data_IF_595046224599
#
_entry.id   IF_595046224599
#
_cell.length_a   1.000
_cell.length_b   1.000
_cell.length_c   1.000
_cell.angle_alpha   90.00
_cell.angle_beta   90.00
_cell.angle_gamma   90.00
#
_symmetry.space_group_name_H-M   'P 1'
#
loop_
_entity.id
_entity.type
_entity.pdbx_description
1 polymer ?
#
# COMPACT_ATOMS: atom_id res chain seq x y z
N UNK A 1 13.18 -27.15 -54.08
CA UNK A 1 14.32 -28.01 -53.01
C UNK A 1 13.80 -28.16 -51.59
N UNK A 2 13.40 -29.31 -50.79
CA UNK A 2 13.24 -29.48 -49.41
C UNK A 2 13.86 -29.45 -48.47
N UNK A 3 13.94 -28.21 -47.66
CA UNK A 3 15.23 -28.48 -46.36
C UNK A 3 14.69 -29.38 -45.61
N UNK A 4 15.78 -30.35 -45.38
CA UNK A 4 16.33 -31.46 -44.80
C UNK A 4 17.06 -30.92 -43.59
N UNK A 5 15.96 -30.69 -41.64
CA UNK A 5 17.14 -30.37 -40.71
C UNK A 5 17.67 -31.77 -40.37
N UNK A 6 18.60 -31.86 -39.59
CA UNK A 6 19.63 -32.90 -39.32
C UNK A 6 20.63 -32.38 -37.90
N UNK A 7 20.43 -33.77 -37.08
CA UNK A 7 20.68 -33.77 -35.74
C UNK A 7 22.50 -33.07 -35.76
N UNK A 8 23.71 -33.42 -34.52
CA UNK A 8 24.69 -33.42 -34.76
C UNK A 8 25.58 -34.60 -35.55
N UNK A 9 25.10 -35.30 -35.19
CA UNK A 9 25.12 -37.39 -36.06
C UNK A 9 24.96 -37.31 -37.46
N UNK A 10 23.98 -35.96 -37.73
CA UNK A 10 23.92 -36.12 -39.33
C UNK A 10 22.22 -36.79 -39.68
N UNK A 11 22.35 -37.09 -38.65
CA UNK A 11 20.68 -38.13 -38.67
C UNK A 11 18.95 -37.11 -39.20
N UNK A 12 18.42 -37.36 -39.44
CA UNK A 12 17.36 -36.69 -40.24
C UNK A 12 16.32 -36.36 -38.55
N UNK A 13 16.05 -35.02 -38.77
CA UNK A 13 15.18 -34.81 -37.45
C UNK A 13 13.71 -34.34 -38.59
N UNK A 14 12.66 -35.31 -38.04
CA UNK A 14 11.44 -35.05 -38.44
C UNK A 14 10.97 -33.93 -37.85
N UNK A 15 9.57 -33.42 -38.31
CA UNK A 15 8.79 -32.32 -37.76
C UNK A 15 8.14 -32.28 -36.59
N UNK A 16 7.99 -33.76 -36.28
CA UNK A 16 7.13 -34.50 -35.10
C UNK A 16 8.17 -34.30 -34.37
N UNK A 17 9.92 -34.60 -34.03
CA UNK A 17 10.41 -34.11 -33.59
C UNK A 17 10.76 -32.72 -32.71
N UNK A 18 11.21 -31.67 -34.12
CA UNK A 18 10.87 -30.37 -33.94
C UNK A 18 9.92 -29.53 -33.43
N UNK A 19 8.48 -30.50 -33.19
CA UNK A 19 7.71 -29.83 -32.73
C UNK A 19 7.54 -29.87 -31.16
N UNK A 20 8.14 -31.20 -30.80
CA UNK A 20 8.68 -31.93 -29.39
C UNK A 20 9.56 -30.97 -28.84
N UNK A 21 10.87 -30.35 -29.27
CA UNK A 21 11.66 -29.96 -28.99
C UNK A 21 11.29 -28.31 -28.68
N UNK A 22 10.34 -28.17 -29.67
CA UNK A 22 10.05 -26.01 -29.20
C UNK A 22 8.56 -26.59 -27.89
N UNK A 23 8.08 -27.40 -27.80
CA UNK A 23 7.38 -27.70 -26.60
C UNK A 23 7.87 -27.87 -25.31
N UNK A 24 8.79 -28.48 -25.57
CA UNK A 24 9.95 -29.19 -24.30
C UNK A 24 10.57 -27.72 -23.75
N UNK A 25 11.24 -27.09 -24.94
CA UNK A 25 11.59 -25.40 -24.36
C UNK A 25 10.40 -24.60 -23.59
N UNK A 26 9.29 -24.47 -24.23
CA UNK A 26 8.56 -23.56 -23.74
C UNK A 26 8.03 -23.82 -22.53
N UNK A 27 8.41 -25.08 -21.88
CA UNK A 27 7.35 -25.81 -20.79
C UNK A 27 9.02 -25.59 -19.87
N UNK A 28 10.07 -25.40 -20.85
CA UNK A 28 11.37 -25.43 -19.54
C UNK A 28 11.14 -23.98 -19.14
N UNK A 29 11.04 -22.50 -20.47
CA UNK A 29 10.94 -21.43 -20.07
C UNK A 29 10.03 -21.90 -19.14
N UNK A 30 8.45 -21.70 -18.86
CA UNK A 30 7.45 -22.08 -18.13
C UNK A 30 8.08 -22.09 -16.71
N UNK A 31 8.75 -23.73 -16.63
CA UNK A 31 9.54 -23.67 -15.04
C UNK A 31 10.23 -22.62 -14.49
N UNK A 32 11.02 -22.43 -15.48
CA UNK A 32 12.10 -21.20 -15.03
C UNK A 32 11.18 -20.27 -14.61
N UNK A 33 10.04 -19.59 -15.25
CA UNK A 33 9.45 -18.19 -14.55
C UNK A 33 8.94 -18.85 -13.22
N UNK A 34 8.22 -19.91 -13.04
CA UNK A 34 7.88 -20.52 -11.85
C UNK A 34 8.38 -20.32 -10.80
N UNK A 35 9.88 -20.98 -10.95
CA UNK A 35 11.49 -20.68 -9.82
C UNK A 35 11.81 -19.73 -9.99
N UNK A 36 11.86 -18.90 -10.79
CA UNK A 36 11.63 -17.38 -10.45
C UNK A 36 11.39 -16.40 -9.86
N UNK A 37 9.91 -16.82 -9.71
CA UNK A 37 9.09 -16.93 -8.53
C UNK A 37 9.66 -16.34 -7.28
N UNK A 38 10.59 -15.43 -6.48
CA UNK A 38 10.93 -15.34 -5.30
C UNK A 38 9.87 -15.17 -4.20
N UNK A 39 9.91 -15.54 -3.18
CA UNK A 39 8.89 -15.96 -2.14
C UNK A 39 9.18 -14.14 -1.42
N UNK A 40 7.74 -13.65 -1.79
CA UNK A 40 7.81 -12.12 -1.37
C UNK A 40 9.00 -11.59 -0.49
N UNK A 41 9.61 -10.78 0.05
CA UNK A 41 10.70 -11.06 1.22
C UNK A 41 10.37 -9.65 1.89
N UNK A 42 9.46 -9.51 3.17
CA UNK A 42 9.59 -7.94 3.76
C UNK A 42 10.64 -7.61 4.24
N UNK A 43 10.98 -6.76 3.87
CA UNK A 43 11.93 -5.88 4.48
C UNK A 43 11.39 -4.28 4.85
N UNK A 44 11.95 -4.42 6.22
CA UNK A 44 11.72 -3.39 7.13
C UNK A 44 12.55 -1.85 6.41
N UNK A 45 11.44 -0.70 6.59
CA UNK A 45 12.07 0.21 5.83
C UNK A 45 11.61 1.63 7.01
N UNK A 46 11.54 1.46 8.27
CA UNK A 46 11.77 2.37 9.60
C UNK A 46 10.06 2.42 9.90
N UNK A 47 10.23 3.30 10.91
CA UNK A 47 8.59 3.61 11.89
C UNK A 47 8.60 4.73 11.23
N UNK A 48 7.11 5.05 11.41
CA UNK A 48 6.45 6.07 11.08
C UNK A 48 5.21 6.44 12.26
N UNK A 49 5.19 7.86 12.64
CA UNK A 49 4.14 8.11 13.71
C UNK A 49 3.70 8.74 12.56
N UNK A 50 2.05 8.50 12.91
CA UNK A 50 1.19 8.94 12.23
C UNK A 50 -0.81 9.58 13.35
N UNK A 51 -1.06 10.53 12.92
CA UNK A 51 -2.15 11.00 13.77
C UNK A 51 -2.92 11.58 13.11
N UNK A 52 -4.16 12.04 13.71
CA UNK A 52 -4.90 13.30 13.20
C UNK A 52 -4.22 14.75 13.66
N UNK A 53 -3.78 15.09 12.77
CA UNK A 53 -3.25 16.61 12.90
C UNK A 53 -4.14 17.38 13.70
N UNK A 54 -3.50 18.42 15.00
CA UNK A 54 -4.17 19.49 15.78
C UNK A 54 -5.31 20.64 14.98
N UNK A 55 -6.41 20.88 15.17
CA UNK A 55 -7.01 21.48 14.88
C UNK A 55 -8.42 21.18 13.60
N UNK A 56 -8.12 19.89 13.52
CA UNK A 56 -8.79 19.16 12.26
C UNK A 56 -10.14 18.87 12.75
N UNK A 57 -10.77 18.30 14.35
CA UNK A 57 -11.59 18.16 15.16
C UNK A 57 -12.18 19.50 15.14
N UNK A 58 -11.87 20.31 15.26
CA UNK A 58 -12.55 21.62 15.95
C UNK A 58 -13.12 22.36 14.09
N UNK A 59 -12.08 22.45 13.39
CA UNK A 59 -12.16 22.66 12.09
C UNK A 59 -13.72 21.68 11.47
N UNK A 60 -13.94 20.23 11.75
CA UNK A 60 -14.96 19.48 11.42
C UNK A 60 -16.22 20.14 12.57
N UNK A 61 -16.15 20.48 13.00
CA UNK A 61 -17.25 20.65 14.38
C UNK A 61 -17.36 22.40 14.04
N UNK A 62 -16.85 22.98 13.63
CA UNK A 62 -17.39 24.11 13.36
C UNK A 62 -18.13 24.17 11.84
N UNK A 63 -16.99 23.53 10.61
CA UNK A 63 -18.26 22.98 9.55
C UNK A 63 -19.05 22.73 9.79
N UNK A 64 -19.23 21.67 10.85
CA UNK A 64 -20.90 20.92 10.42
C UNK A 64 -22.42 21.93 11.34
N UNK A 65 -21.44 22.91 12.25
CA UNK A 65 -22.25 23.99 12.93
C UNK A 65 -22.56 25.22 11.73
N UNK A 66 -21.65 25.46 10.75
CA UNK A 66 -22.18 25.95 9.60
C UNK A 66 -23.17 25.64 8.66
N UNK A 67 -22.54 24.67 8.65
CA UNK A 67 -24.16 23.44 7.62
C UNK A 67 -25.39 23.53 8.34
N UNK A 68 -25.18 22.95 9.90
CA UNK A 68 -26.62 23.88 10.54
C UNK A 68 -27.66 25.11 10.62
N UNK A 69 -26.44 26.06 10.20
CA UNK A 69 -26.68 27.08 10.41
C UNK A 69 -27.60 27.31 8.90
N UNK A 70 -26.77 26.63 7.79
CA UNK A 70 -27.44 27.15 6.29
C UNK A 70 -28.52 26.43 6.34
N UNK A 71 -28.90 25.08 6.50
CA UNK A 71 -29.79 24.30 6.67
C UNK A 71 -31.60 24.68 7.67
N UNK A 72 -30.92 25.30 8.72
CA UNK A 72 -32.09 26.54 9.40
C UNK A 72 -32.79 27.28 8.64
N UNK A 73 -31.26 28.23 7.86
CA UNK A 73 -31.96 29.39 6.96
C UNK A 73 -32.62 29.09 5.63
N UNK A 74 -31.98 27.93 5.06
CA UNK A 74 -32.86 27.32 3.91
C UNK A 74 -34.61 26.80 4.17
N UNK A 75 -34.72 26.64 5.65
CA UNK A 75 -36.18 26.07 5.80
C UNK A 75 -36.12 24.53 6.06
N UNK A 76 -34.61 24.14 5.76
CA UNK A 76 -34.62 22.60 6.07
C UNK A 76 -34.47 22.27 7.32
N UNK A 77 -34.41 20.27 7.41
CA UNK A 77 -34.47 19.57 8.93
C UNK A 77 -32.89 20.07 8.80
N UNK A 78 -32.51 20.37 10.27
CA UNK A 78 -31.39 20.55 10.76
C UNK A 78 -30.43 19.23 10.40
N UNK A 79 -28.84 19.03 9.78
CA UNK A 79 -28.16 17.83 9.96
C UNK A 79 -28.27 16.72 11.23
N UNK A 80 -28.22 16.06 11.51
CA UNK A 80 -28.02 14.79 12.94
C UNK A 80 -26.61 15.42 13.50
N UNK A 81 -26.54 15.15 14.95
CA UNK A 81 -25.42 16.20 15.41
C UNK A 81 -24.37 15.59 15.26
N UNK A 82 -23.07 15.99 15.15
CA UNK A 82 -21.70 16.02 14.73
C UNK A 82 -21.37 14.88 15.97
N UNK A 83 -20.78 13.38 15.02
CA UNK A 83 -20.37 12.52 16.38
C UNK A 83 -18.69 12.58 15.79
N UNK A 84 -18.41 12.81 17.20
CA UNK A 84 -16.69 12.88 17.48
C UNK A 84 -16.34 11.58 17.39
N UNK A 85 -17.18 10.53 17.88
CA UNK A 85 -16.69 9.44 17.46
C UNK A 85 -16.55 8.30 16.49
N UNK A 86 -17.53 8.64 15.46
CA UNK A 86 -17.30 8.55 14.01
C UNK A 86 -16.48 9.06 13.41
N UNK A 87 -16.07 10.12 13.91
CA UNK A 87 -15.40 11.44 12.93
C UNK A 87 -13.74 10.73 13.20
N UNK A 88 -13.47 10.69 14.28
CA UNK A 88 -12.35 10.20 14.91
C UNK A 88 -12.00 8.79 13.86
N UNK A 89 -13.07 7.60 13.84
CA UNK A 89 -12.43 6.06 13.31
C UNK A 89 -12.49 6.69 11.73
N UNK A 90 -12.90 7.58 11.24
CA UNK A 90 -12.65 8.06 9.41
C UNK A 90 -11.93 8.93 9.36
N UNK A 91 -11.42 9.97 10.50
CA UNK A 91 -10.62 11.14 10.00
C UNK A 91 -9.29 10.61 9.14
N UNK A 92 -8.34 11.02 8.49
CA UNK A 92 -7.57 10.85 8.24
C UNK A 92 -6.22 11.67 8.57
N UNK A 93 -5.67 10.06 9.21
CA UNK A 93 -4.12 9.77 9.63
C UNK A 93 -3.41 10.70 8.69
N UNK A 94 -2.38 11.34 9.10
CA UNK A 94 -1.15 12.01 8.51
C UNK A 94 0.03 11.44 8.94
N UNK A 95 1.17 11.71 8.29
CA UNK A 95 2.39 11.87 8.85
C UNK A 95 2.27 12.89 9.80
N UNK A 96 3.20 12.14 10.72
CA UNK A 96 3.52 13.81 11.47
C UNK A 96 4.98 14.20 11.07
N UNK A 97 5.68 13.13 10.31
CA UNK A 97 7.02 13.68 9.93
C UNK A 97 6.93 13.22 8.51
N UNK A 98 7.22 13.32 7.16
CA UNK A 98 7.40 13.05 5.85
C UNK A 98 8.40 12.01 5.73
N UNK A 99 9.24 11.87 6.42
CA UNK A 99 10.70 10.87 6.61
C UNK A 99 10.08 10.08 7.40
N UNK A 100 10.71 8.46 7.49
CA UNK A 100 10.69 7.51 8.22
C UNK A 100 11.78 7.44 9.77
N UNK A 101 11.68 7.23 10.88
CA UNK A 101 12.73 6.96 11.35
C UNK A 101 13.13 5.93 11.57
N UNK A 102 14.87 5.95 11.52
CA UNK A 102 15.46 4.44 11.34
C UNK A 102 15.28 3.51 12.77
N UNK A 103 15.02 4.45 13.98
CA UNK A 103 15.11 3.27 15.18
C UNK A 103 13.57 3.72 15.96
N UNK A 104 13.10 3.19 16.44
CA UNK A 104 11.90 2.77 17.10
C UNK A 104 11.50 3.76 18.07
N UNK A 105 12.89 3.51 18.76
CA UNK A 105 12.76 4.65 19.93
C UNK A 105 12.45 6.69 19.62
N UNK A 106 13.22 6.46 18.42
CA UNK A 106 13.17 7.73 17.68
C UNK A 106 11.72 7.88 17.64
N UNK A 107 10.80 7.28 16.93
CA UNK A 107 9.74 7.44 16.53
C UNK A 107 8.62 7.65 18.27
N UNK A 108 9.14 6.49 18.81
CA UNK A 108 8.34 6.48 20.11
C UNK A 108 8.31 8.09 20.89
N UNK A 109 9.84 8.55 20.57
CA UNK A 109 9.65 10.03 21.12
C UNK A 109 9.11 11.03 20.50
N UNK A 110 8.88 10.88 19.05
CA UNK A 110 8.30 11.56 18.13
C UNK A 110 6.52 11.48 18.39
N UNK A 111 6.11 10.62 18.81
CA UNK A 111 4.93 10.23 19.29
C UNK A 111 4.86 10.89 20.31
N UNK A 112 4.93 10.46 21.46
CA UNK A 112 4.94 11.62 22.75
C UNK A 112 5.05 12.84 22.47
N UNK A 113 6.33 13.20 22.21
CA UNK A 113 5.88 15.12 21.58
C UNK A 113 4.56 15.17 21.01
N UNK A 114 3.96 14.47 19.74
CA UNK A 114 3.10 14.75 18.86
C UNK A 114 1.65 14.57 19.61
N UNK A 115 1.52 13.99 20.74
CA UNK A 115 0.56 13.72 21.89
C UNK A 115 0.18 14.86 22.67
N UNK A 116 1.46 15.83 22.94
CA UNK A 116 1.76 16.76 23.67
C UNK A 116 1.52 18.02 23.42
N UNK A 117 1.68 17.96 21.58
CA UNK A 117 1.15 19.19 20.74
C UNK A 117 -0.35 19.29 20.36
N UNK A 118 -1.33 17.90 21.76
CA UNK A 118 -2.54 17.64 20.84
C UNK A 118 -2.90 17.41 19.10
N UNK A 119 -1.75 16.24 18.66
CA UNK A 119 -2.57 15.64 17.69
C UNK A 119 -2.94 14.12 18.13
N UNK A 120 -4.45 13.55 17.43
CA UNK A 120 -5.11 12.98 18.15
C UNK A 120 -5.09 11.54 17.36
N UNK A 121 -5.28 10.89 17.93
CA UNK A 121 -4.93 8.77 17.73
C UNK A 121 -3.57 8.94 17.05
N UNK A 122 -2.75 9.15 17.99
CA UNK A 122 -1.43 9.32 17.33
C UNK A 122 -0.93 7.84 17.51
N UNK A 123 -0.33 7.16 16.26
CA UNK A 123 0.15 5.64 16.18
C UNK A 123 1.11 5.33 15.52
N UNK A 124 2.00 4.67 16.25
CA UNK A 124 3.50 4.64 15.85
C UNK A 124 3.61 2.84 14.64
N UNK A 125 4.07 3.22 13.37
CA UNK A 125 3.49 1.81 12.28
C UNK A 125 4.72 1.92 11.69
N UNK A 126 5.60 0.52 11.85
CA UNK A 126 6.25 -0.64 11.15
C UNK A 126 6.10 -0.10 9.55
N UNK A 127 6.79 0.15 8.69
CA UNK A 127 6.95 0.52 7.33
C UNK A 127 7.64 -0.70 7.03
N UNK A 128 6.97 -1.81 5.93
CA UNK A 128 7.19 -2.91 5.43
C UNK A 128 7.31 -2.55 3.71
N UNK A 129 8.07 -2.93 3.49
CA UNK A 129 8.23 -3.05 1.91
C UNK A 129 8.45 -4.56 1.09
N UNK A 130 7.43 -5.06 0.54
CA UNK A 130 7.90 -6.18 -0.11
C UNK A 130 8.55 -6.36 -1.18
N UNK A 131 9.21 -7.22 -1.64
CA UNK A 131 10.66 -7.11 -2.38
C UNK A 131 10.27 -8.15 -2.78
N UNK A 132 9.62 -8.41 -4.43
CA UNK A 132 9.97 -9.72 -5.29
C UNK A 132 10.56 -9.67 -6.36
#
# INVERSE_FOLDING_TARGET
MSLTFVNHNGDPITDSRMAAMRAQGMELERQRRLAAKADPVSVHKGWRVSGIAPGLLDEAKQAHERLCQMAQKAGGKPPEPFDETAWLRTAKRTAVRSKPYILQEAAQQCKELAVKVGWLEVQLIEIKKVVA
#
